data_IF_822554333339
#
_entry.id   IF_822554333339
#
_cell.length_a   1.000
_cell.length_b   1.000
_cell.length_c   1.000
_cell.angle_alpha   90.00
_cell.angle_beta   90.00
_cell.angle_gamma   90.00
#
_symmetry.space_group_name_H-M   'P 1'
#
loop_
_entity.id
_entity.type
_entity.pdbx_description
1 polymer ?
#
# COMPACT_ATOMS: atom_id res chain seq x y z
N UNK A 1 -8.96 12.76 12.02
CA UNK A 1 -9.47 11.89 13.19
C UNK A 1 -9.08 10.90 12.81
N UNK A 2 -9.51 9.62 10.92
CA UNK A 2 -9.18 8.63 10.55
C UNK A 2 -7.85 8.09 10.41
N UNK A 3 -6.29 9.40 10.68
CA UNK A 3 -4.78 9.20 9.68
C UNK A 3 -4.43 8.80 11.38
N UNK A 4 -4.82 8.86 12.88
CA UNK A 4 -3.84 8.40 13.99
C UNK A 4 -4.52 7.25 14.37
N UNK A 5 -5.59 6.40 13.82
CA UNK A 5 -5.60 5.25 13.71
C UNK A 5 -4.59 4.18 13.21
N UNK A 6 -4.15 4.91 12.34
CA UNK A 6 -3.73 4.52 10.90
C UNK A 6 -2.12 4.11 11.89
N UNK A 7 -1.86 5.63 12.06
CA UNK A 7 -0.42 6.03 13.08
C UNK A 7 -0.06 4.92 14.11
N UNK A 8 -1.38 5.31 14.85
CA UNK A 8 -1.75 3.70 16.15
C UNK A 8 -0.82 2.33 15.45
N UNK A 9 -1.86 1.98 14.88
CA UNK A 9 -1.39 0.76 14.32
C UNK A 9 0.42 -0.08 14.16
N UNK A 10 0.54 1.38 13.17
CA UNK A 10 1.89 0.97 12.55
C UNK A 10 2.94 1.32 13.73
N UNK A 11 2.83 2.12 14.42
CA UNK A 11 3.57 1.88 15.77
C UNK A 11 4.01 0.93 16.90
N UNK A 12 2.08 -0.10 16.29
CA UNK A 12 2.01 -1.32 17.29
C UNK A 12 3.17 -2.26 16.28
N UNK A 13 2.88 -1.92 14.85
CA UNK A 13 3.43 -2.90 13.90
C UNK A 13 5.12 -2.73 14.24
N UNK A 14 5.74 -1.23 14.47
CA UNK A 14 7.29 -1.09 14.69
C UNK A 14 7.29 -1.45 16.04
N UNK A 15 6.81 -2.06 17.21
CA UNK A 15 7.13 -2.73 18.62
C UNK A 15 8.08 -4.24 17.93
N UNK A 16 6.56 -4.98 17.27
CA UNK A 16 6.90 -6.41 16.71
C UNK A 16 8.05 -6.27 15.91
N UNK A 17 8.00 -5.10 14.93
CA UNK A 17 9.51 -5.41 14.11
C UNK A 17 10.89 -5.18 14.96
N UNK A 18 10.76 -3.85 16.03
CA UNK A 18 12.01 -4.25 16.72
C UNK A 18 12.35 -5.50 17.28
N UNK A 19 11.62 -6.07 17.86
CA UNK A 19 12.03 -7.70 18.86
C UNK A 19 12.23 -8.43 17.79
N UNK A 20 11.80 -8.12 16.73
CA UNK A 20 12.19 -9.33 15.69
C UNK A 20 13.44 -9.03 14.90
N UNK A 21 14.01 -7.58 14.30
CA UNK A 21 15.07 -7.07 14.02
C UNK A 21 15.71 -7.21 15.05
N UNK A 22 16.48 -7.33 16.86
CA UNK A 22 16.66 -7.93 17.65
C UNK A 22 17.06 -9.19 18.13
N UNK A 23 16.26 -10.25 17.48
CA UNK A 23 16.80 -12.15 17.09
C UNK A 23 17.63 -12.11 16.30
N UNK A 24 16.99 -10.78 14.74
CA UNK A 24 17.79 -11.66 13.61
C UNK A 24 19.24 -10.88 13.96
N UNK A 25 19.38 -9.68 14.84
CA UNK A 25 20.42 -9.45 14.73
C UNK A 25 21.12 -8.39 17.03
N UNK A 26 21.35 -7.20 16.74
CA UNK A 26 21.38 -7.05 18.12
C UNK A 26 20.57 -5.65 18.16
N UNK A 27 20.64 -5.35 19.94
CA UNK A 27 19.46 -4.00 20.23
C UNK A 27 19.67 -3.23 19.25
N UNK A 28 20.90 -2.59 19.12
CA UNK A 28 21.21 -1.49 18.39
C UNK A 28 21.12 -1.47 17.07
N UNK A 29 21.04 -2.44 16.30
CA UNK A 29 20.91 -2.98 15.01
C UNK A 29 19.48 -2.84 14.71
N UNK A 30 18.65 -3.30 15.99
CA UNK A 30 16.93 -2.97 16.01
C UNK A 30 16.83 -1.80 15.79
N UNK A 31 17.07 -0.76 16.52
CA UNK A 31 16.88 0.71 16.81
C UNK A 31 17.07 1.19 15.11
N UNK A 32 17.98 0.76 14.69
CA UNK A 32 18.35 1.41 13.09
C UNK A 32 17.39 1.08 12.67
N UNK A 33 16.92 -0.43 12.70
CA UNK A 33 15.80 -0.91 11.26
C UNK A 33 14.62 -0.37 12.03
N UNK A 34 14.22 -0.27 13.15
CA UNK A 34 13.21 0.53 13.85
C UNK A 34 13.14 1.98 13.03
N UNK A 35 14.26 2.78 13.43
CA UNK A 35 14.09 4.16 13.15
C UNK A 35 14.16 3.98 11.18
N UNK A 36 14.68 3.39 10.53
CA UNK A 36 13.97 3.33 9.02
C UNK A 36 12.52 2.70 8.96
N UNK A 37 12.07 2.14 9.56
CA UNK A 37 10.40 1.86 9.45
C UNK A 37 9.81 3.16 9.97
N UNK A 38 10.05 3.62 10.98
CA UNK A 38 9.39 5.16 11.52
C UNK A 38 9.80 6.39 10.36
N UNK A 39 10.47 6.86 9.78
CA UNK A 39 11.11 7.82 9.67
C UNK A 39 11.28 7.77 8.05
N UNK A 40 11.46 6.88 6.99
CA UNK A 40 11.80 6.49 5.59
C UNK A 40 9.93 7.59 4.93
N UNK A 41 10.75 8.32 4.24
CA UNK A 41 9.36 9.41 4.16
C UNK A 41 8.40 8.55 3.53
N UNK A 42 7.94 7.43 2.55
CA UNK A 42 7.17 6.56 2.19
C UNK A 42 6.64 5.71 2.92
N UNK A 43 7.48 5.49 4.67
CA UNK A 43 6.44 5.02 5.63
C UNK A 43 5.98 5.88 6.38
N UNK A 44 6.12 6.85 6.37
CA UNK A 44 5.47 8.11 7.22
C UNK A 44 4.10 8.82 6.14
N UNK A 45 4.37 8.97 5.09
CA UNK A 45 3.25 9.02 3.81
C UNK A 45 2.07 7.85 4.52
N UNK A 46 2.88 6.33 4.16
CA UNK A 46 1.85 5.62 4.19
C UNK A 46 0.93 5.40 5.47
N UNK A 47 1.93 4.88 6.77
CA UNK A 47 1.31 5.45 8.46
C UNK A 47 -0.02 6.70 8.82
N UNK A 48 -0.01 7.70 7.86
CA UNK A 48 -1.01 8.33 7.76
C UNK A 48 -1.89 8.18 7.16
N UNK A 49 -1.67 7.42 5.99
CA UNK A 49 -2.68 7.79 4.50
C UNK A 49 -4.33 6.88 5.28
N UNK A 50 -5.29 7.27 4.82
CA UNK A 50 -6.31 6.27 5.37
C UNK A 50 -6.63 5.69 4.52
N UNK A 51 -5.92 4.63 4.19
CA UNK A 51 -6.23 3.01 3.86
C UNK A 51 -6.09 1.90 4.67
N UNK A 52 -6.38 0.71 3.87
CA UNK A 52 -6.54 -0.41 5.27
C UNK A 52 -5.04 -0.89 5.29
N UNK A 53 -4.31 -0.71 4.57
CA UNK A 53 -2.80 -1.36 4.24
C UNK A 53 -2.52 -0.98 5.31
N UNK A 54 -1.83 0.50 6.30
CA UNK A 54 -1.04 0.37 7.22
C UNK A 54 -1.64 -0.88 8.59
N UNK A 55 -2.97 -1.00 8.36
CA UNK A 55 -3.54 -2.02 9.79
C UNK A 55 -3.14 -3.37 9.14
N UNK A 56 -3.48 -3.65 7.89
CA UNK A 56 -2.56 -4.96 7.45
C UNK A 56 -1.56 -5.31 7.84
N UNK A 57 -0.31 -4.70 7.44
CA UNK A 57 0.90 -4.39 7.58
C UNK A 57 1.36 -4.71 8.48
N UNK A 58 0.58 -3.85 9.76
CA UNK A 58 0.98 -4.18 11.17
C UNK A 58 0.65 -5.28 11.72
N UNK A 59 -0.58 -5.61 11.36
CA UNK A 59 -0.78 -6.99 11.42
C UNK A 59 -0.06 -8.23 11.08
N UNK A 60 0.60 -7.79 9.85
CA UNK A 60 1.32 -8.91 9.08
C UNK A 60 2.10 -9.06 9.72
N UNK A 61 3.56 -7.65 10.33
CA UNK A 61 4.55 -7.83 11.54
C UNK A 61 3.96 -8.37 12.61
N UNK A 62 2.96 -8.42 13.08
CA UNK A 62 2.67 -8.89 14.95
C UNK A 62 2.48 -10.52 14.26
N UNK A 63 1.92 -10.81 12.93
CA UNK A 63 1.59 -12.00 12.60
C UNK A 63 3.04 -13.22 12.68
N UNK A 64 4.12 -12.00 12.05
CA UNK A 64 5.38 -12.39 11.47
C UNK A 64 6.01 -12.71 13.00
N UNK A 65 6.08 -11.94 13.87
CA UNK A 65 6.92 -11.59 15.31
C UNK A 65 6.23 -13.28 15.94
N UNK A 66 4.70 -13.35 16.27
CA UNK A 66 4.15 -14.66 17.19
C UNK A 66 4.97 -15.76 16.04
N UNK A 67 5.00 -16.30 15.03
CA UNK A 67 5.31 -16.66 14.38
C UNK A 67 7.04 -17.46 14.23
N UNK A 68 7.51 -16.50 14.28
CA UNK A 68 9.16 -16.48 14.57
C UNK A 68 8.89 -17.26 15.93
N UNK A 69 8.64 -16.69 16.84
CA UNK A 69 8.81 -17.05 18.26
C UNK A 69 8.22 -18.60 18.70
N UNK A 70 6.98 -18.90 17.49
CA UNK A 70 6.72 -20.28 17.72
C UNK A 70 7.88 -21.07 16.98
N UNK A 71 8.39 -20.89 15.81
CA UNK A 71 9.62 -21.86 15.75
C UNK A 71 10.86 -21.41 16.55
N UNK A 72 11.02 -20.49 17.76
CA UNK A 72 11.75 -20.96 18.41
C UNK A 72 11.37 -21.65 19.55
N UNK A 73 10.34 -20.67 20.37
CA UNK A 73 10.43 -21.77 21.58
C UNK A 73 8.92 -23.03 21.10
N UNK A 74 8.82 -23.15 19.87
CA UNK A 74 7.63 -24.22 19.74
C UNK A 74 6.30 -24.26 20.75
N UNK A 75 5.88 -23.10 21.03
CA UNK A 75 4.67 -23.15 22.19
C UNK A 75 3.45 -22.90 21.51
N UNK A 76 2.37 -23.79 21.83
CA UNK A 76 1.41 -23.34 20.70
C UNK A 76 0.38 -22.28 20.83
N UNK A 77 0.75 -20.96 22.09
CA UNK A 77 -0.28 -20.01 22.06
C UNK A 77 0.61 -19.32 20.99
N UNK A 78 1.74 -19.35 20.46
CA UNK A 78 2.31 -18.51 19.88
C UNK A 78 1.83 -18.95 18.17
N UNK A 79 1.87 -20.00 17.85
CA UNK A 79 0.90 -20.49 16.37
C UNK A 79 -0.44 -19.39 16.80
N UNK A 80 -0.83 -19.73 17.63
CA UNK A 80 -2.40 -19.17 17.75
C UNK A 80 -2.23 -17.49 17.28
N UNK A 81 -1.73 -17.25 18.05
CA UNK A 81 -1.42 -15.52 18.01
C UNK A 81 -0.95 -15.03 16.58
N UNK A 82 -0.32 -15.81 16.01
CA UNK A 82 0.24 -15.60 14.36
C UNK A 82 -0.52 -15.64 13.16
N UNK A 83 -1.44 -17.48 13.65
CA UNK A 83 -2.33 -16.97 13.24
C UNK A 83 -3.90 -16.07 12.95
N UNK A 84 -4.24 -16.29 14.36
CA UNK A 84 -5.12 -15.12 14.80
C UNK A 84 -5.14 -13.52 13.62
N UNK A 85 -3.26 -13.26 13.71
CA UNK A 85 -3.45 -12.02 13.42
C UNK A 85 -3.13 -12.17 11.69
N UNK A 86 -2.68 -12.95 11.38
CA UNK A 86 -2.74 -13.31 9.75
C UNK A 86 -3.57 -13.85 8.73
N UNK A 87 -4.81 -14.25 9.98
CA UNK A 87 -6.51 -14.16 9.25
C UNK A 87 -6.99 -13.21 9.24
N UNK A 88 -6.80 -11.93 10.01
CA UNK A 88 -7.56 -10.57 10.62
C UNK A 88 -6.23 -9.79 9.16
N UNK A 89 -4.97 -9.82 9.16
CA UNK A 89 -4.77 -9.65 8.23
C UNK A 89 -4.83 -9.78 6.54
N UNK A 90 -5.48 -10.92 6.53
CA UNK A 90 -5.57 -11.49 5.18
C UNK A 90 -7.36 -11.24 4.94
N UNK A 91 -7.97 -10.87 6.17
CA UNK A 91 -9.59 -10.01 6.45
C UNK A 91 -9.68 -8.74 5.96
N UNK A 92 -8.73 -8.23 6.13
CA UNK A 92 -8.26 -6.35 6.07
C UNK A 92 -7.82 -6.30 4.51
N UNK A 93 -7.39 -7.10 3.86
CA UNK A 93 -6.82 -7.42 1.98
C UNK A 93 -6.37 -8.51 1.83
N UNK A 94 -6.81 -9.49 1.49
CA UNK A 94 -6.98 -10.65 0.80
C UNK A 94 -5.20 -11.08 0.32
N UNK A 95 -4.98 -9.75 -0.66
CA UNK A 95 -3.37 -9.80 -1.18
C UNK A 95 -2.47 -10.08 -0.27
N UNK A 96 -2.64 -9.36 0.89
CA UNK A 96 -1.54 -9.94 1.93
C UNK A 96 -1.12 -11.93 2.15
N UNK A 97 -2.14 -12.74 1.79
CA UNK A 97 -1.74 -14.35 1.53
C UNK A 97 -0.50 -14.45 0.64
N UNK A 98 -0.46 -13.35 -0.37
CA UNK A 98 0.89 -13.93 -0.64
C UNK A 98 2.36 -13.72 -0.07
N UNK A 99 2.73 -13.08 0.88
CA UNK A 99 3.57 -13.12 1.71
C UNK A 99 3.52 -14.03 2.83
N UNK A 100 1.97 -14.18 3.27
CA UNK A 100 1.57 -14.74 4.55
C UNK A 100 1.70 -16.45 4.52
N UNK A 101 1.61 -17.11 2.88
CA UNK A 101 1.57 -18.38 2.63
C UNK A 101 3.19 -18.93 2.24
N UNK A 102 3.81 -18.23 1.52
CA UNK A 102 5.31 -18.92 1.89
C UNK A 102 5.54 -18.45 2.80
N UNK A 103 5.79 -17.52 3.87
CA UNK A 103 6.46 -17.19 5.63
C UNK A 103 6.14 -18.35 6.17
N UNK A 104 4.63 -18.64 6.31
CA UNK A 104 4.26 -19.72 7.27
C UNK A 104 4.15 -21.22 6.44
N UNK A 105 4.23 -21.31 5.30
CA UNK A 105 5.13 -22.74 5.01
C UNK A 105 6.54 -23.19 5.54
N UNK A 106 7.14 -22.17 5.00
CA UNK A 106 8.70 -22.30 5.22
C UNK A 106 8.90 -22.29 7.20
N UNK A 107 7.61 -21.46 7.98
CA UNK A 107 7.93 -21.82 9.35
C UNK A 107 7.89 -23.02 9.82
N UNK A 108 6.45 -24.20 9.10
CA UNK A 108 6.41 -24.97 9.38
C UNK A 108 7.04 -25.92 9.16
N UNK A 109 7.56 -26.01 7.92
CA UNK A 109 9.13 -26.60 7.47
C UNK A 109 10.09 -26.81 8.59
N UNK A 110 10.15 -25.56 9.09
CA UNK A 110 11.63 -25.35 9.99
C UNK A 110 10.95 -26.25 11.19
N UNK A 111 10.15 -26.24 12.07
CA UNK A 111 9.82 -26.65 12.87
C UNK A 111 9.55 -28.59 12.54
N UNK A 112 8.47 -28.58 11.98
CA UNK A 112 8.69 -30.12 11.22
C UNK A 112 8.85 -30.78 10.68
N UNK A 113 9.90 -30.23 9.38
CA UNK A 113 10.08 -30.95 8.54
C UNK A 113 8.83 -31.39 7.09
N UNK A 114 9.41 -31.25 5.67
CA UNK A 114 8.22 -31.94 5.41
C UNK A 114 7.42 -32.96 5.21
N UNK A 115 7.91 -34.20 6.16
CA UNK A 115 7.03 -35.96 6.79
C UNK A 115 6.39 -35.30 7.35
N UNK A 116 6.33 -34.51 8.62
CA UNK A 116 5.67 -33.92 9.42
C UNK A 116 4.34 -32.87 9.46
N UNK A 117 5.03 -32.30 7.94
CA UNK A 117 3.80 -30.82 7.75
C UNK A 117 2.39 -31.54 7.84
N UNK A 118 2.50 -33.04 6.81
CA UNK A 118 0.87 -32.97 6.61
C UNK A 118 0.41 -34.00 7.69
N UNK A 119 1.12 -34.37 8.45
CA UNK A 119 0.08 -35.32 9.96
C UNK A 119 -0.37 -33.79 10.87
N UNK A 120 0.67 -32.90 10.61
CA UNK A 120 0.06 -31.91 12.28
C UNK A 120 -1.46 -31.36 12.44
N UNK A 121 -2.07 -31.60 13.27
CA UNK A 121 -3.37 -30.70 13.34
C UNK A 121 -3.70 -29.03 13.51
N UNK A 122 -2.16 -28.83 13.95
CA UNK A 122 -2.06 -28.13 14.44
C UNK A 122 -1.66 -27.09 13.19
N UNK A 123 -1.02 -27.31 12.12
CA UNK A 123 -0.67 -26.77 10.77
C UNK A 123 -2.22 -26.37 10.21
N UNK A 124 -3.10 -27.58 10.09
CA UNK A 124 -4.13 -27.03 9.46
C UNK A 124 -5.16 -26.43 10.42
N UNK A 125 -5.25 -26.36 12.17
CA UNK A 125 -5.65 -25.50 12.76
C UNK A 125 -5.65 -24.27 12.25
N UNK A 126 -3.79 -23.69 11.96
CA UNK A 126 -3.47 -22.91 11.50
C UNK A 126 -3.45 -22.19 9.90
N UNK A 127 -3.79 -22.73 9.36
CA UNK A 127 -4.10 -22.68 7.87
C UNK A 127 -6.01 -21.86 8.11
N UNK A 128 -6.56 -23.19 8.37
CA UNK A 128 -8.02 -23.07 8.46
C UNK A 128 -8.07 -21.58 9.22
N UNK A 129 -7.55 -21.40 10.62
CA UNK A 129 -7.77 -19.84 11.41
C UNK A 129 -7.17 -18.35 10.31
N UNK A 130 -6.23 -18.80 9.49
CA UNK A 130 -5.43 -18.02 8.29
C UNK A 130 -6.57 -17.08 7.38
N UNK A 131 -7.20 -18.55 6.47
CA UNK A 131 -7.70 -18.38 5.23
C UNK A 131 -9.26 -17.67 5.69
N UNK A 132 -10.18 -18.89 6.96
CA UNK A 132 -11.65 -18.53 7.15
C UNK A 132 -11.95 -17.24 7.13
N UNK A 133 -12.01 -16.02 8.04
CA UNK A 133 -12.02 -14.81 8.01
C UNK A 133 -12.08 -14.53 6.65
N UNK A 134 -11.19 -14.69 5.94
CA UNK A 134 -11.21 -13.61 4.42
C UNK A 134 -11.94 -14.83 3.40
N UNK A 135 -12.35 -15.80 3.75
CA UNK A 135 -13.06 -17.17 3.20
C UNK A 135 -14.41 -16.75 3.09
N UNK A 136 -15.00 -16.05 4.42
CA UNK A 136 -16.04 -16.00 5.31
C UNK A 136 -16.38 -14.30 4.11
N UNK A 137 -15.93 -13.81 4.47
CA UNK A 137 -15.86 -12.29 3.76
C UNK A 137 -16.13 -12.54 2.14
N UNK A 138 -15.03 -12.28 1.64
CA UNK A 138 -15.09 -12.42 0.53
C UNK A 138 -15.60 -13.66 -0.95
N UNK A 139 -15.64 -14.63 -0.22
CA UNK A 139 -16.32 -15.57 -1.23
C UNK A 139 -17.74 -15.47 -0.59
N UNK A 140 -18.02 -16.27 0.29
CA UNK A 140 -19.63 -16.12 1.20
C UNK A 140 -20.62 -14.69 0.69
N UNK A 141 -19.75 -13.82 1.39
CA UNK A 141 -20.85 -12.83 1.54
C UNK A 141 -20.82 -11.77 0.38
N UNK A 142 -19.60 -11.71 -0.86
CA UNK A 142 -19.53 -10.71 -1.58
C UNK A 142 -19.43 -11.26 -3.06
N UNK A 143 -19.34 -12.60 -3.26
CA UNK A 143 -19.46 -13.65 -4.53
C UNK A 143 -19.43 -12.88 -5.88
N UNK A 144 -19.92 -11.90 -6.29
CA UNK A 144 -19.97 -11.29 -7.67
C UNK A 144 -19.42 -10.36 -8.12
N UNK A 145 -18.73 -9.29 -7.00
CA UNK A 145 -17.93 -8.12 -7.34
C UNK A 145 -16.50 -8.27 -7.51
N UNK A 146 -15.77 -9.87 -6.71
CA UNK A 146 -14.57 -9.68 -6.49
C UNK A 146 -13.45 -10.63 -7.91
N UNK A 147 -14.36 -11.43 -8.21
CA UNK A 147 -14.07 -12.28 -9.68
C UNK A 147 -13.70 -11.63 -10.61
N UNK A 148 -15.29 -10.97 -11.15
CA UNK A 148 -14.79 -10.15 -12.52
C UNK A 148 -13.83 -8.98 -12.28
N UNK A 149 -13.83 -7.84 -10.96
CA UNK A 149 -12.35 -7.28 -10.63
C UNK A 149 -11.44 -7.87 -11.17
N UNK A 150 -11.23 -9.29 -10.74
CA UNK A 150 -9.37 -9.94 -10.72
C UNK A 150 -9.08 -10.11 -12.40
N UNK A 151 -10.31 -10.94 -12.70
CA UNK A 151 -10.58 -11.30 -13.88
C UNK A 151 -9.98 -10.17 -15.48
N UNK A 152 -10.76 -9.08 -15.12
CA UNK A 152 -10.93 -8.11 -15.82
C UNK A 152 -9.72 -7.10 -15.95
N UNK A 153 -9.28 -7.13 -14.73
CA UNK A 153 -7.56 -6.32 -14.79
C UNK A 153 -6.59 -6.59 -14.75
N UNK A 154 -6.48 -8.23 -14.19
CA UNK A 154 -5.21 -8.88 -14.28
C UNK A 154 -4.85 -9.76 -15.64
N UNK A 155 -6.02 -10.69 -15.91
CA UNK A 155 -5.28 -11.37 -17.13
C UNK A 155 -5.10 -10.17 -18.06
N UNK A 156 -6.05 -9.43 -19.03
CA UNK A 156 -4.77 -8.53 -19.72
C UNK A 156 -3.77 -8.21 -20.03
N UNK A 157 -3.46 -8.38 -18.33
CA UNK A 157 -1.72 -7.48 -18.01
C UNK A 157 -0.62 -8.45 -18.15
N UNK A 158 -1.05 -9.63 -17.76
CA UNK A 158 -0.08 -10.92 -17.80
C UNK A 158 1.12 -10.70 -18.87
N UNK A 159 0.47 -9.91 -20.30
CA UNK A 159 1.89 -9.99 -21.18
C UNK A 159 2.24 -9.03 -20.91
N UNK A 160 2.32 -8.00 -19.51
CA UNK A 160 3.49 -7.16 -19.32
C UNK A 160 4.58 -7.88 -18.53
N UNK A 161 4.20 -9.22 -18.34
CA UNK A 161 5.37 -10.07 -17.30
C UNK A 161 6.46 -10.37 -18.57
N UNK A 162 5.98 -10.35 -19.76
CA UNK A 162 7.04 -11.02 -21.33
C UNK A 162 7.88 -9.81 -21.55
N UNK A 163 7.86 -8.72 -20.92
CA UNK A 163 8.54 -7.51 -21.17
C UNK A 163 9.49 -7.06 -20.50
N UNK A 164 10.66 -6.95 -20.68
CA UNK A 164 11.45 -5.81 -19.89
C UNK A 164 11.28 -4.66 -19.50
N UNK A 165 10.96 -4.03 -20.10
CA UNK A 165 10.41 -3.00 -19.65
C UNK A 165 9.95 -2.95 -18.04
N UNK A 166 8.39 -3.93 -17.93
CA UNK A 166 8.41 -4.19 -16.65
C UNK A 166 9.24 -3.90 -15.76
N UNK A 167 9.97 -5.25 -15.89
CA UNK A 167 10.92 -5.38 -14.35
C UNK A 167 11.92 -3.65 -14.34
N UNK A 168 12.10 -3.34 -15.73
CA UNK A 168 12.72 -1.91 -15.38
C UNK A 168 12.17 -0.77 -14.61
N UNK A 169 10.57 -0.92 -15.26
CA UNK A 169 9.55 -0.15 -14.18
C UNK A 169 9.57 -0.51 -12.89
N UNK A 170 8.92 -1.69 -12.77
CA UNK A 170 9.36 -2.11 -11.08
C UNK A 170 10.13 -1.69 -10.19
N UNK A 171 11.63 -2.17 -10.89
CA UNK A 171 12.62 -1.48 -10.29
C UNK A 171 13.10 -0.55 -9.83
N UNK A 172 12.63 0.70 -10.53
CA UNK A 172 12.97 2.17 -10.86
C UNK A 172 12.17 2.76 -9.64
N UNK A 173 10.50 1.90 -9.97
CA UNK A 173 9.58 2.36 -8.92
C UNK A 173 9.92 1.99 -7.74
N UNK A 174 10.02 1.07 -6.93
CA UNK A 174 10.68 0.46 -6.10
C UNK A 174 11.83 1.24 -5.95
N UNK A 175 12.79 1.34 -6.82
CA UNK A 175 13.68 2.59 -6.10
C UNK A 175 13.33 4.28 -5.70
N UNK A 176 12.63 4.90 -6.28
CA UNK A 176 12.06 5.56 -6.17
C UNK A 176 11.41 5.65 -4.76
N UNK A 177 10.74 4.77 -4.34
CA UNK A 177 10.28 4.61 -2.78
C UNK A 177 10.83 4.17 -1.41
N UNK A 178 12.17 3.62 -1.55
CA UNK A 178 13.15 3.36 -0.69
C UNK A 178 14.52 3.52 -0.90
N UNK A 179 15.54 3.98 -2.53
CA UNK A 179 15.89 4.16 -2.55
C UNK A 179 17.05 2.72 -2.87
N UNK A 180 17.02 2.53 -4.39
CA UNK A 180 18.04 0.87 -4.50
C UNK A 180 19.14 0.83 -4.21
N UNK A 181 19.79 1.43 -3.65
CA UNK A 181 21.05 0.75 -2.90
C UNK A 181 20.62 0.17 -1.42
N UNK A 182 19.22 1.35 -0.68
CA UNK A 182 18.98 0.38 -0.08
C UNK A 182 18.35 -0.69 0.56
N UNK A 183 17.80 -1.14 -0.91
CA UNK A 183 17.04 -2.89 -1.31
C UNK A 183 18.26 -3.61 -1.21
N UNK A 184 19.32 -3.12 -2.38
CA UNK A 184 20.75 -4.15 -2.14
C UNK A 184 20.89 -4.40 -0.81
N UNK A 185 21.38 -3.00 -0.16
CA UNK A 185 21.75 -3.74 1.50
C UNK A 185 20.88 -4.09 2.04
N UNK A 186 19.74 -3.99 2.12
CA UNK A 186 18.27 -5.18 2.55
C UNK A 186 18.53 -6.46 2.35
N UNK A 187 18.48 -6.69 1.04
CA UNK A 187 18.46 -8.19 0.68
C UNK A 187 20.22 -8.78 1.06
N UNK A 188 20.76 -8.01 0.87
CA UNK A 188 22.40 -8.69 1.36
C UNK A 188 22.47 -8.78 2.82
N UNK A 189 21.96 -8.12 3.97
CA UNK A 189 21.67 -8.12 5.40
C UNK A 189 20.48 -9.47 5.31
N UNK A 190 19.92 -9.71 4.50
CA UNK A 190 18.78 -10.83 4.50
C UNK A 190 20.04 -12.64 4.60
N UNK A 191 20.65 -12.36 3.49
CA UNK A 191 21.75 -13.20 3.16
C UNK A 191 22.82 -13.43 4.44
N UNK A 192 22.98 -12.41 4.98
CA UNK A 192 23.66 -12.41 6.73
C UNK A 192 22.98 -12.56 7.58
N UNK A 193 21.87 -13.08 7.91
CA UNK A 193 21.09 -13.14 8.52
C UNK A 193 21.03 -14.67 9.47
N UNK A 194 21.17 -15.43 10.55
CA UNK A 194 20.92 -16.29 10.85
C UNK A 194 20.03 -17.15 10.31
N UNK A 195 20.25 -18.77 10.23
CA UNK A 195 19.50 -19.21 8.90
C UNK A 195 17.79 -19.52 9.00
N UNK A 196 17.78 -19.37 10.38
CA UNK A 196 16.09 -19.35 10.71
C UNK A 196 14.87 -18.15 10.29
N UNK A 197 15.76 -16.77 10.32
CA UNK A 197 15.83 -15.55 10.02
C UNK A 197 15.80 -15.70 8.38
N UNK A 198 16.91 -15.99 8.13
CA UNK A 198 17.11 -15.68 6.90
C UNK A 198 15.95 -16.80 5.68
N UNK A 199 16.22 -18.05 5.94
CA UNK A 199 14.81 -18.54 5.19
C UNK A 199 13.62 -17.73 5.47
N UNK A 200 12.64 -17.55 6.34
CA UNK A 200 11.66 -16.74 6.75
C UNK A 200 11.56 -15.61 5.67
N UNK A 201 12.69 -14.99 6.21
CA UNK A 201 12.45 -13.43 4.98
C UNK A 201 12.65 -13.28 3.69
N UNK A 202 13.36 -14.40 3.78
CA UNK A 202 13.80 -15.06 2.01
C UNK A 202 11.96 -15.71 1.65
N UNK A 203 11.46 -16.21 2.57
CA UNK A 203 10.27 -16.69 2.05
C UNK A 203 9.14 -15.38 1.74
N UNK A 204 9.58 -14.60 2.45
CA UNK A 204 8.73 -13.17 2.10
C UNK A 204 8.98 -12.33 1.33
N UNK A 205 10.31 -12.37 0.61
CA UNK A 205 10.75 -11.64 -0.56
C UNK A 205 10.53 -12.66 -1.74
N UNK A 206 10.42 -13.81 -1.91
CA UNK A 206 9.46 -14.98 -2.46
C UNK A 206 8.13 -14.57 -3.21
N UNK A 207 7.46 -14.24 -1.62
CA UNK A 207 5.94 -13.87 -1.94
C UNK A 207 5.98 -12.62 -2.38
N UNK A 208 6.36 -11.64 -2.11
CA UNK A 208 6.25 -9.86 -2.69
C UNK A 208 6.59 -10.38 -4.04
N UNK A 209 7.98 -10.76 -4.39
CA UNK A 209 8.18 -11.20 -6.13
C UNK A 209 6.92 -12.06 -6.89
N UNK A 210 6.40 -12.96 -6.09
CA UNK A 210 4.76 -13.47 -6.35
C UNK A 210 4.08 -12.82 -6.66
N UNK A 211 3.34 -11.72 -5.52
CA UNK A 211 2.56 -10.94 -5.65
C UNK A 211 2.71 -9.81 -6.94
N UNK A 212 3.99 -9.13 -6.97
CA UNK A 212 4.20 -8.08 -7.79
C UNK A 212 4.03 -9.05 -9.53
N UNK A 213 4.22 -10.04 -9.63
CA UNK A 213 4.03 -10.67 -11.07
C UNK A 213 2.25 -11.19 -11.11
N UNK A 214 1.49 -10.99 -9.95
CA UNK A 214 0.01 -11.78 -9.79
C UNK A 214 -0.77 -9.86 -10.26
N UNK A 215 0.26 -8.97 -10.00
CA UNK A 215 -0.67 -7.45 -10.37
C UNK A 215 0.23 -6.85 -11.32
N UNK A 216 0.95 -6.95 -11.95
CA UNK A 216 2.04 -6.13 -12.71
C UNK A 216 1.52 -4.87 -13.15
N UNK A 217 0.80 -4.60 -13.54
CA UNK A 217 -0.05 -3.19 -13.71
C UNK A 217 0.56 -2.49 -12.46
N UNK A 218 0.15 -2.57 -11.45
CA UNK A 218 -0.10 -2.01 -10.37
C UNK A 218 1.06 -1.54 -9.57
N UNK A 219 1.69 -2.58 -9.81
CA UNK A 219 3.28 -3.25 -8.99
C UNK A 219 4.07 -2.12 -9.42
N UNK A 220 4.02 -1.30 -10.72
CA UNK A 220 4.94 -0.13 -11.10
C UNK A 220 3.80 1.16 -11.98
N UNK A 221 2.44 1.15 -10.64
CA UNK A 221 1.68 2.39 -11.06
C UNK A 221 1.50 3.29 -9.35
N UNK A 222 1.05 2.07 -8.72
CA UNK A 222 0.58 2.24 -7.17
C UNK A 222 1.91 2.00 -6.26
N UNK A 223 2.01 3.19 -5.49
CA UNK A 223 2.83 2.83 -4.30
C UNK A 223 2.39 2.29 -3.35
N UNK A 224 1.16 2.31 -3.07
CA UNK A 224 0.86 1.45 -1.99
C UNK A 224 0.71 0.03 -2.35
N UNK A 225 0.86 -0.32 -3.33
CA UNK A 225 1.27 -2.02 -3.44
C UNK A 225 2.81 -2.40 -2.81
N UNK A 226 3.93 -1.41 -2.31
CA UNK A 226 5.16 -1.77 -2.05
C UNK A 226 4.50 -1.46 0.03
N UNK A 227 3.43 -1.15 0.48
CA UNK A 227 3.87 -0.70 1.87
C UNK A 227 4.17 -1.78 2.64
N UNK A 228 4.03 -3.31 2.22
CA UNK A 228 4.33 -4.18 3.10
C UNK A 228 6.11 -4.55 2.83
N UNK A 229 6.26 -4.29 1.46
CA UNK A 229 7.67 -3.79 1.64
C UNK A 229 8.50 -3.24 2.80
N UNK A 230 8.17 -2.15 2.76
CA UNK A 230 9.05 -1.25 4.35
C UNK A 230 9.36 -2.46 5.24
N UNK A 231 8.21 -3.40 6.43
CA UNK A 231 9.51 -3.79 7.29
C UNK A 231 10.20 -4.80 6.62
N UNK A 232 9.92 -5.61 5.61
CA UNK A 232 10.92 -6.91 5.22
C UNK A 232 12.29 -5.69 4.93
N UNK A 233 12.53 -4.46 4.05
CA UNK A 233 13.52 -4.18 4.29
C UNK A 233 14.51 -3.35 5.47
N UNK A 234 13.64 -3.09 6.23
CA UNK A 234 13.92 -2.98 7.79
C UNK A 234 14.26 -3.84 8.24
N UNK A 235 13.57 -5.09 8.15
CA UNK A 235 14.23 -6.61 8.66
C UNK A 235 15.66 -6.79 8.13
N UNK A 236 16.01 -6.42 6.83
CA UNK A 236 16.72 -6.91 5.96
C UNK A 236 18.25 -5.88 6.38
N UNK A 237 17.68 -4.71 6.44
CA UNK A 237 19.02 -3.40 7.25
C UNK A 237 19.70 -4.11 8.67
N UNK A 238 19.28 -4.80 9.16
CA UNK A 238 19.00 -5.28 10.84
C UNK A 238 20.86 -5.94 11.03
N UNK A 239 21.23 -6.57 10.44
CA UNK A 239 22.57 -7.56 9.90
C UNK A 239 23.39 -6.67 9.29
N UNK A 240 23.38 -5.45 8.49
CA UNK A 240 24.20 -5.08 8.37
C UNK A 240 24.44 -3.79 9.08
N UNK A 241 23.05 -2.83 9.97
CA UNK A 241 22.96 -1.67 11.01
C UNK A 241 24.06 -2.79 12.00
N UNK A 242 24.35 -4.36 12.36
CA UNK A 242 25.23 -4.77 13.13
C UNK A 242 26.31 -4.67 13.03
N UNK A 243 26.96 -5.10 11.72
CA UNK A 243 28.35 -5.21 11.30
C UNK A 243 28.86 -3.87 11.32
N UNK A 244 28.25 -2.50 11.05
CA UNK A 244 28.35 -1.48 11.25
C UNK A 244 28.46 -1.04 12.93
N UNK A 245 27.89 -1.29 13.82
CA UNK A 245 27.74 -1.48 15.11
C UNK A 245 28.92 -1.52 15.56
N UNK A 246 29.04 -3.18 15.54
CA UNK A 246 30.60 -3.84 16.07
C UNK A 246 31.72 -2.87 15.94
N UNK A 247 31.76 -2.60 14.18
CA UNK A 247 33.17 -2.11 13.83
C UNK A 247 33.05 -0.63 14.54
N UNK A 248 31.90 0.29 14.33
CA UNK A 248 31.96 1.13 15.40
C UNK A 248 32.54 0.65 16.50
N UNK A 249 32.19 -0.02 17.37
CA UNK A 249 32.92 -0.67 18.54
C UNK A 249 33.85 -0.65 18.47
N UNK A 250 35.05 -0.98 17.67
CA UNK A 250 36.40 -1.16 18.20
C UNK A 250 36.85 0.14 17.71
N UNK A 251 36.42 1.15 16.93
CA UNK A 251 36.91 2.28 16.57
C UNK A 251 37.91 3.60 17.95
N UNK A 252 38.18 4.27 17.86
CA UNK A 252 38.36 5.39 18.28
C UNK A 252 37.36 6.32 18.97
N UNK A 253 37.15 7.04 19.82
CA UNK A 253 36.22 7.50 20.80
C UNK A 253 35.68 9.39 19.30
N UNK A 254 36.77 9.25 18.59
CA UNK A 254 36.49 10.19 17.44
C UNK A 254 35.52 9.68 16.32
N UNK A 255 36.10 8.87 15.63
CA UNK A 255 35.21 8.14 15.11
C UNK A 255 34.13 6.96 14.97
N UNK A 256 33.96 6.79 16.61
CA UNK A 256 32.89 6.05 17.27
C UNK A 256 32.04 7.35 17.32
N UNK A 257 32.12 8.76 17.21
CA UNK A 257 31.22 9.94 17.48
C UNK A 257 31.03 10.43 15.81
N UNK A 258 31.80 10.39 14.68
CA UNK A 258 31.37 10.62 13.73
C UNK A 258 30.60 9.67 13.28
N UNK A 259 30.52 8.50 13.44
CA UNK A 259 29.62 7.17 13.07
C UNK A 259 28.46 7.69 13.67
N UNK A 260 28.26 7.39 14.92
CA UNK A 260 26.96 7.63 15.66
C UNK A 260 26.11 9.37 14.51
N UNK A 261 27.09 10.20 14.96
CA UNK A 261 26.58 11.68 13.98
C UNK A 261 26.03 11.67 12.79
N UNK A 262 26.93 10.67 11.86
CA UNK A 262 26.43 10.44 10.61
C UNK A 262 24.78 9.47 10.41
N UNK A 263 24.65 8.74 11.25
CA UNK A 263 23.52 7.76 11.76
C UNK A 263 22.23 8.86 12.36
N UNK A 264 22.91 9.48 12.96
CA UNK A 264 21.56 10.54 12.88
C UNK A 264 21.24 11.42 12.31
N UNK A 265 22.32 11.93 11.41
CA UNK A 265 21.83 12.52 10.42
C UNK A 265 20.74 11.76 9.00
N UNK A 266 21.61 10.53 8.82
CA UNK A 266 20.89 9.52 8.13
C UNK A 266 19.40 9.08 9.03
N UNK A 267 18.74 9.35 10.08
CA UNK A 267 17.66 9.76 10.68
C UNK A 267 16.53 10.93 10.66
N UNK A 268 17.46 11.90 10.63
CA UNK A 268 17.02 13.17 10.74
C UNK A 268 16.75 14.00 9.78
N UNK A 269 17.56 13.55 8.63
CA UNK A 269 17.22 14.16 7.06
C UNK A 269 16.22 13.48 6.24
N UNK A 270 15.91 12.34 6.63
CA UNK A 270 14.52 11.98 5.79
C UNK A 270 13.25 12.59 6.35
N UNK A 271 13.16 12.49 8.39
CA UNK A 271 12.40 13.02 8.91
C UNK A 271 12.01 14.13 8.72
N UNK A 272 12.85 15.28 8.35
CA UNK A 272 13.14 16.70 7.88
C UNK A 272 12.54 16.48 6.60
N UNK A 273 12.44 15.87 5.68
CA UNK A 273 11.88 15.85 4.30
C UNK A 273 10.69 15.18 4.19
N UNK A 274 10.36 13.97 5.20
CA UNK A 274 8.68 13.82 5.34
C UNK A 274 7.83 15.11 6.42
N UNK A 275 8.55 16.12 7.16
CA UNK A 275 7.53 17.05 7.73
C UNK A 275 7.65 17.89 6.98
N UNK A 276 8.54 18.49 5.70
CA UNK A 276 8.75 19.26 5.01
C UNK A 276 7.48 19.40 3.93
N UNK A 277 7.23 18.07 3.34
CA UNK A 277 6.34 17.94 2.66
C UNK A 277 5.24 17.86 3.27
N UNK A 278 5.01 17.49 4.64
CA UNK A 278 3.53 17.48 5.26
C UNK A 278 3.05 18.60 5.21
N UNK A 279 4.06 19.86 5.54
CA UNK A 279 3.71 21.05 5.55
C UNK A 279 3.47 21.99 4.89
N UNK A 280 3.89 21.33 3.31
CA UNK A 280 3.79 22.44 2.36
C UNK A 280 1.91 22.16 1.68
N UNK A 281 1.81 20.61 2.41
CA UNK A 281 0.45 20.19 1.62
C UNK A 281 -0.13 20.99 2.87
N UNK A 282 -1.36 21.56 2.50
CA UNK A 282 -2.35 22.76 2.68
C UNK A 282 -3.69 22.31 2.28
N UNK A 283 -4.32 21.19 3.07
CA UNK A 283 -6.30 21.46 2.44
C UNK A 283 -7.19 21.93 3.19
N UNK A 284 -6.64 22.70 4.13
CA UNK A 284 -7.73 23.28 5.37
C UNK A 284 -9.02 24.46 4.15
N UNK A 285 -8.27 24.81 3.12
CA UNK A 285 -9.09 25.05 2.42
C UNK A 285 -10.72 24.25 0.99
N UNK A 286 -9.74 23.05 1.30
CA UNK A 286 -10.72 22.10 0.89
C UNK A 286 -12.68 22.38 1.07
N UNK A 287 -12.97 22.24 2.30
CA UNK A 287 -14.48 21.82 2.84
C UNK A 287 -15.18 22.79 2.31
N UNK A 288 -14.41 24.17 2.38
CA UNK A 288 -15.13 25.37 2.08
C UNK A 288 -15.25 25.69 0.63
N UNK A 289 -14.00 24.89 -0.13
CA UNK A 289 -14.50 24.83 -1.48
C UNK A 289 -15.23 24.04 -2.10
N UNK A 290 -15.50 22.71 -1.37
CA UNK A 290 -16.50 21.54 -1.82
C UNK A 290 -17.24 22.25 -1.85
N UNK A 291 -17.93 22.76 0.02
CA UNK A 291 -19.16 23.16 0.20
C UNK A 291 -19.88 24.20 -0.78
N UNK A 292 -19.35 25.09 -0.82
CA UNK A 292 -19.46 25.72 -2.19
C UNK A 292 -19.90 25.28 -3.51
N UNK A 293 -19.04 24.28 -3.96
CA UNK A 293 -19.27 23.36 -5.50
C UNK A 293 -20.59 22.67 -5.29
N UNK A 294 -20.75 22.43 -3.75
CA UNK A 294 -21.95 21.79 -3.99
C UNK A 294 -23.28 22.54 -3.64
N UNK A 295 -23.31 24.06 -2.87
CA UNK A 295 -24.33 25.24 -2.85
C UNK A 295 -24.31 25.50 -4.87
N UNK A 296 -23.34 25.29 -5.18
CA UNK A 296 -23.85 25.44 -6.60
C UNK A 296 -24.71 25.07 -7.69
N UNK A 297 -25.26 23.60 -7.59
CA UNK A 297 -26.02 22.43 -7.82
C UNK A 297 -26.83 22.60 -6.93
N UNK A 298 -28.22 23.15 -8.08
CA UNK A 298 -29.72 23.15 -7.27
C UNK A 298 -30.09 22.51 -6.26
N UNK A 299 -30.55 22.25 -5.15
CA UNK A 299 -31.54 21.36 -4.26
C UNK A 299 -32.20 20.03 -5.11
N UNK A 300 -32.35 19.07 -4.83
CA UNK A 300 -33.04 18.02 -5.42
C UNK A 300 -32.86 17.29 -7.01
N UNK A 301 -31.94 18.40 -7.68
CA UNK A 301 -31.33 18.21 -9.27
C UNK A 301 -30.39 17.20 -8.82
N UNK A 302 -30.39 16.78 -10.50
CA UNK A 302 -29.11 15.33 -10.68
C UNK A 302 -28.14 15.71 -11.57
N UNK A 303 -26.67 15.93 -10.97
CA UNK A 303 -25.93 15.83 -11.61
C UNK A 303 -25.06 14.52 -11.90
N UNK A 304 -24.51 14.98 -12.59
CA UNK A 304 -23.24 14.05 -13.41
C UNK A 304 -22.13 14.53 -13.22
N UNK A 305 -20.63 14.29 -12.83
CA UNK A 305 -19.45 15.08 -12.95
C UNK A 305 -18.34 14.46 -13.51
N UNK A 306 -17.39 15.37 -13.88
CA UNK A 306 -16.09 15.38 -14.27
C UNK A 306 -15.31 15.80 -12.82
N UNK A 307 -15.07 15.11 -12.06
CA UNK A 307 -14.72 15.32 -10.75
C UNK A 307 -12.99 14.48 -10.65
N UNK A 308 -12.13 15.57 -9.62
CA UNK A 308 -11.38 14.57 -9.07
C UNK A 308 -11.62 13.27 -7.77
N UNK A 309 -10.87 12.67 -7.18
CA UNK A 309 -11.19 11.96 -6.13
C UNK A 309 -12.26 11.00 -6.52
N UNK A 310 -13.09 10.98 -7.62
CA UNK A 310 -14.27 9.81 -7.88
C UNK A 310 -15.51 10.91 -7.26
N UNK A 311 -15.15 12.05 -7.09
CA UNK A 311 -16.38 12.75 -6.32
C UNK A 311 -16.23 12.85 -4.65
N UNK A 312 -15.49 11.92 -4.23
CA UNK A 312 -15.85 11.67 -2.48
C UNK A 312 -15.24 13.27 -1.75
N UNK A 313 -15.26 13.80 -2.03
CA UNK A 313 -14.20 15.39 -1.76
C UNK A 313 -16.07 15.66 -1.88
N UNK A 314 -16.67 15.93 -3.13
CA UNK A 314 -18.11 16.49 -3.15
C UNK A 314 -18.92 15.81 -1.96
N UNK A 315 -19.00 14.22 -2.43
CA UNK A 315 -19.62 13.95 -1.32
C UNK A 315 -19.24 14.39 0.43
N UNK A 316 -18.20 13.89 0.75
CA UNK A 316 -17.43 14.34 2.39
C UNK A 316 -17.68 15.97 2.42
N UNK A 317 -17.53 16.86 1.87
CA UNK A 317 -17.55 18.13 2.56
C UNK A 317 -18.83 18.91 2.15
N UNK A 318 -19.17 18.56 0.74
CA UNK A 318 -20.73 19.21 0.52
C UNK A 318 -22.03 18.50 -0.10
N UNK A 319 -21.88 17.00 0.47
CA UNK A 319 -22.97 16.16 0.93
C UNK A 319 -23.69 16.21 -0.13
N UNK A 320 -23.21 16.26 -1.55
CA UNK A 320 -23.83 15.93 -2.46
C UNK A 320 -23.12 14.84 -3.37
N UNK A 321 -23.65 13.74 -3.84
CA UNK A 321 -23.37 12.46 -4.69
C UNK A 321 -23.87 12.81 -6.07
N UNK A 322 -22.72 12.54 -6.83
CA UNK A 322 -23.24 12.90 -8.38
C UNK A 322 -22.90 11.68 -9.32
N UNK A 323 -23.10 11.38 -10.11
CA UNK A 323 -22.93 10.26 -11.20
C UNK A 323 -21.43 10.28 -11.50
N UNK A 324 -20.67 10.02 -11.95
CA UNK A 324 -18.73 10.17 -12.39
C UNK A 324 -19.15 9.91 -13.92
N UNK A 325 -18.52 10.88 -14.67
CA UNK A 325 -18.02 10.90 -15.77
C UNK A 325 -16.74 10.02 -15.57
N UNK A 326 -16.44 9.13 -17.04
CA UNK A 326 -15.36 8.44 -16.62
C UNK A 326 -14.07 9.46 -16.72
N UNK A 327 -12.75 8.77 -16.15
CA UNK A 327 -11.84 9.33 -16.37
C UNK A 327 -10.40 8.79 -17.18
N UNK A 328 -10.10 9.31 -18.36
CA UNK A 328 -9.36 9.31 -18.92
C UNK A 328 -7.78 8.93 -18.21
N UNK A 329 -7.92 7.34 -18.06
CA UNK A 329 -6.56 6.21 -17.43
C UNK A 329 -5.73 5.59 -17.99
N UNK A 330 -4.48 5.67 -16.96
CA UNK A 330 -3.24 4.91 -18.10
C UNK A 330 -3.81 3.53 -18.49
N UNK A 331 -4.37 2.80 -17.34
CA UNK A 331 -4.93 1.91 -17.72
C UNK A 331 -5.71 1.65 -19.25
N UNK A 332 -6.40 2.57 -19.46
CA UNK A 332 -7.23 2.35 -20.32
C UNK A 332 -5.65 2.52 -22.02
N UNK A 333 -5.02 3.63 -22.00
CA UNK A 333 -4.04 3.55 -22.53
C UNK A 333 -3.43 2.60 -22.91
N UNK A 334 -2.74 1.88 -21.99
CA UNK A 334 -2.13 1.07 -21.80
C UNK A 334 -3.19 -0.30 -22.65
N UNK A 335 -4.40 -0.27 -22.84
CA UNK A 335 -5.19 -1.38 -23.29
C UNK A 335 -5.61 -1.30 -25.00
N UNK A 336 -4.87 0.39 -25.13
CA UNK A 336 -5.45 1.20 -26.41
C UNK A 336 -6.96 1.38 -26.82
N UNK A 337 -7.79 1.45 -25.15
CA UNK A 337 -8.98 2.29 -25.54
C UNK A 337 -8.53 3.38 -24.82
N UNK A 338 -10.02 4.50 -25.59
CA UNK A 338 -10.31 5.36 -25.10
C UNK A 338 -11.86 5.87 -24.39
N UNK A 339 -12.20 6.89 -24.47
CA UNK A 339 -13.24 7.39 -23.59
C UNK A 339 -13.83 7.79 -25.10
N UNK A 340 -14.86 6.95 -25.72
CA UNK A 340 -16.01 7.68 -26.47
C UNK A 340 -17.01 8.50 -26.33
N UNK A 341 -16.97 9.80 -25.79
CA UNK A 341 -17.43 10.43 -25.38
C UNK A 341 -18.51 11.18 -26.29
N UNK A 342 -18.31 10.70 -27.81
CA UNK A 342 -19.82 11.42 -28.62
C UNK A 342 -20.68 10.17 -28.72
N UNK A 343 -20.23 8.75 -28.53
CA UNK A 343 -21.36 7.76 -28.46
C UNK A 343 -21.76 7.68 -26.98
N UNK A 344 -21.00 8.07 -25.73
CA UNK A 344 -21.84 7.65 -24.68
C UNK A 344 -22.23 9.05 -24.09
N UNK A 345 -22.13 10.14 -24.62
CA UNK A 345 -22.65 11.12 -23.86
C UNK A 345 -24.34 11.07 -23.36
N UNK A 346 -25.10 11.17 -24.50
CA UNK A 346 -26.33 10.81 -24.10
C UNK A 346 -27.13 9.72 -23.52
N UNK A 347 -25.83 8.40 -23.46
CA UNK A 347 -26.18 7.32 -22.49
C UNK A 347 -25.82 7.68 -20.53
N UNK A 348 -25.26 8.24 -20.62
CA UNK A 348 -24.61 8.45 -19.08
C UNK A 348 -24.87 9.85 -18.31
N UNK A 349 -25.05 10.62 -19.25
CA UNK A 349 -26.41 11.92 -19.18
C UNK A 349 -27.38 12.43 -18.87
N UNK A 350 -28.58 10.82 -19.23
CA UNK A 350 -29.78 10.62 -19.63
C UNK A 350 -30.43 10.84 -18.46
N UNK A 351 -31.28 11.40 -18.09
CA UNK A 351 -31.94 12.15 -16.32
C UNK A 351 -30.84 12.96 -15.53
N UNK A 352 -30.32 13.33 -16.18
CA UNK A 352 -29.41 13.94 -15.37
C UNK A 352 -29.66 15.91 -15.87
N UNK A 353 -29.66 16.84 -14.88
CA UNK A 353 -29.68 18.01 -14.81
C UNK A 353 -28.63 18.71 -15.11
N UNK A 354 -27.46 18.79 -14.54
CA UNK A 354 -26.34 19.14 -14.85
C UNK A 354 -25.01 18.41 -15.29
N UNK A 355 -24.28 19.10 -15.81
CA UNK A 355 -22.74 18.15 -15.42
C UNK A 355 -21.93 19.25 -15.33
N UNK A 356 -20.90 18.74 -13.85
CA UNK A 356 -19.70 19.72 -12.87
C UNK A 356 -19.02 19.03 -13.78
N UNK A 357 -18.25 19.96 -13.83
CA UNK A 357 -16.53 20.21 -14.48
C UNK A 357 -15.45 20.19 -12.89
N UNK A 358 -15.16 19.83 -12.62
CA UNK A 358 -13.67 20.22 -11.82
C UNK A 358 -12.25 20.13 -12.09
N UNK A 359 -12.71 18.92 -12.73
CA UNK A 359 -10.96 18.42 -12.97
C UNK A 359 -10.67 18.63 -14.53
N UNK A 360 -10.32 20.06 -14.75
CA UNK A 360 -10.37 20.60 -15.97
C UNK A 360 -9.15 20.13 -16.80
N UNK A 361 -8.50 19.53 -16.13
CA UNK A 361 -7.00 18.33 -16.95
C UNK A 361 -7.31 17.10 -17.39
N UNK A 362 -8.46 16.66 -16.85
CA UNK A 362 -9.29 15.66 -17.28
C UNK A 362 -9.87 16.08 -18.69
N UNK A 363 -10.42 16.95 -18.21
CA UNK A 363 -11.28 17.56 -19.63
C UNK A 363 -10.50 18.00 -21.03
N UNK A 364 -9.38 18.56 -20.53
CA UNK A 364 -8.72 18.94 -21.81
C UNK A 364 -7.95 17.63 -22.40
N UNK A 365 -7.88 16.18 -21.70
CA UNK A 365 -7.66 15.09 -22.35
C UNK A 365 -8.89 14.14 -22.77
N UNK A 366 -9.80 14.97 -22.43
CA UNK A 366 -11.15 14.56 -23.69
C UNK A 366 -11.82 15.85 -24.54
N UNK A 367 -10.90 15.98 -25.41
CA UNK A 367 -11.65 17.07 -26.29
C UNK A 367 -12.88 17.10 -26.83
N UNK A 368 -13.58 15.69 -27.04
CA UNK A 368 -15.10 15.58 -27.88
C UNK A 368 -16.01 15.77 -26.30
N UNK A 369 -15.30 15.36 -25.21
CA UNK A 369 -16.12 16.34 -24.35
C UNK A 369 -16.67 17.11 -24.09
N UNK A 370 -15.10 18.10 -24.74
CA UNK A 370 -15.37 19.83 -24.26
C UNK A 370 -16.00 20.21 -25.51
N UNK A 371 -15.90 19.80 -25.94
CA UNK A 371 -16.85 20.03 -27.66
C UNK A 371 -18.12 20.26 -27.64
N UNK A 372 -18.80 18.93 -26.68
CA UNK A 372 -20.10 19.04 -26.26
C UNK A 372 -20.40 19.63 -25.13
N UNK A 373 -19.87 19.83 -24.72
CA UNK A 373 -20.10 20.85 -22.84
C UNK A 373 -19.96 22.07 -23.80
N UNK A 374 -19.09 22.58 -24.50
CA UNK A 374 -19.23 24.12 -25.25
C UNK A 374 -20.66 24.64 -25.78
N UNK A 375 -21.51 23.42 -25.98
CA UNK A 375 -23.16 23.48 -26.57
C UNK A 375 -24.09 24.11 -25.51
N UNK A 376 -24.02 23.39 -24.13
CA UNK A 376 -24.35 23.85 -23.10
C UNK A 376 -24.61 25.43 -22.85
N UNK A 377 -25.56 25.48 -21.95
CA UNK A 377 -25.10 27.03 -21.47
C UNK A 377 -24.95 26.85 -19.51
N UNK A 378 -23.57 27.52 -19.65
CA UNK A 378 -23.44 27.29 -18.52
C UNK A 378 -24.02 28.42 -17.57
N UNK A 379 -24.76 27.17 -16.03
CA UNK A 379 -25.36 27.59 -15.10
C UNK A 379 -24.95 28.14 -13.75
N UNK A 380 -23.56 27.94 -13.33
CA UNK A 380 -22.54 28.33 -12.64
C UNK A 380 -21.46 28.61 -12.88
N UNK A 381 -20.50 28.97 -12.68
CA UNK A 381 -18.97 29.38 -12.47
C UNK A 381 -18.38 29.58 -11.22
N UNK A 382 -17.43 29.46 -10.87
CA UNK A 382 -16.38 29.92 -10.00
C UNK A 382 -14.79 29.47 -10.02
N UNK A 383 -13.98 29.78 -8.97
CA UNK A 383 -12.76 29.51 -8.83
C UNK A 383 -12.37 28.08 -8.85
N UNK A 384 -12.06 27.29 -9.76
CA UNK A 384 -11.86 25.62 -9.78
C UNK A 384 -13.02 24.92 -10.32
N UNK A 385 -14.45 25.41 -10.31
CA UNK A 385 -15.56 24.64 -11.42
C UNK A 385 -15.84 25.15 -11.92
N UNK A 386 -16.90 24.46 -13.29
CA UNK A 386 -18.47 25.18 -14.17
C UNK A 386 -18.94 24.25 -13.80
N UNK A 387 -20.48 24.44 -13.96
CA UNK A 387 -21.96 23.77 -14.23
C UNK A 387 -22.14 24.05 -15.35
N UNK A 388 -22.44 23.33 -16.11
CA UNK A 388 -23.35 23.32 -17.41
C UNK A 388 -24.57 22.50 -17.37
N UNK A 389 -25.78 22.94 -17.80
CA UNK A 389 -27.31 22.76 -17.26
C UNK A 389 -27.52 22.26 -18.84
N UNK A 390 -27.49 21.08 -18.48
CA UNK A 390 -28.43 19.54 -19.46
C UNK A 390 -29.75 20.08 -20.48
N UNK A 391 -30.58 20.75 -19.77
CA UNK A 391 -32.17 21.04 -19.82
C UNK A 391 -32.20 21.61 -21.45
#
# INVERSE_FOLDING_TARGET
MPRIYNTIFWLLGGIALYDLARRFSSDKAALISLAFYLVLPFSVEASRSFQPDPLMTSLFIGGFYYLYRWVEEKKWLYALFAALLFGFATLVKIVIAFFIAPLAIAAVLLVFGIKRFWKSPLVWGMALLIISPAFIYYILNTGQNSSEFFVNRTLDMFQLLLTTKFYLHWMTFVGSLFGLPILYLSFLGVLLMPSRGRILLLSVWLGYFLYGMAFPFQTYTHSYYHIQLIPLVALGLAPIAQLIAEQASIQGRFWRGAIFAAVLVGIAYPAWVSRSVLVSEDFHHEPAFWAGVADAIPPDESAIALTQDYGYRLMVFGWQKVALWPQATEMMRVRGNSIDAKNKFESLTEGKDYFLVTAFGQLKEQPALQEILDNYPVAAQGDGYILYNLR
#
